data_IF_164724774751
#
_entry.id   IF_164724774751
#
_cell.length_a   1.000
_cell.length_b   1.000
_cell.length_c   1.000
_cell.angle_alpha   90.00
_cell.angle_beta   90.00
_cell.angle_gamma   90.00
#
_symmetry.space_group_name_H-M   'P 1'
#
loop_
_entity.id
_entity.type
_entity.pdbx_description
1 polymer ?
#
# COMPACT_ATOMS: atom_id res chain seq x y z
N UNK A 1 43.55 -52.08 -0.83
CA UNK A 1 43.30 -50.44 -1.35
C UNK A 1 42.33 -50.68 -2.93
N UNK A 2 41.54 -50.16 -3.44
CA UNK A 2 40.89 -50.18 -4.55
C UNK A 2 39.83 -49.90 -5.03
N UNK A 3 38.76 -49.51 -4.28
CA UNK A 3 37.58 -48.90 -4.19
C UNK A 3 37.18 -47.35 -4.43
N UNK A 4 38.46 -46.36 -4.30
CA UNK A 4 38.15 -45.07 -3.74
C UNK A 4 38.68 -44.25 -5.02
N UNK A 5 38.63 -45.01 -5.87
CA UNK A 5 39.67 -43.80 -7.39
C UNK A 5 38.18 -43.57 -8.25
N UNK A 6 37.45 -44.75 -8.64
CA UNK A 6 36.56 -44.93 -9.45
C UNK A 6 35.43 -43.68 -9.77
N UNK A 7 34.99 -43.28 -7.72
CA UNK A 7 33.69 -41.89 -7.95
C UNK A 7 34.44 -40.83 -7.96
N UNK A 8 35.87 -40.05 -7.69
CA UNK A 8 36.67 -39.00 -7.93
C UNK A 8 36.83 -39.04 -10.01
N UNK A 9 36.73 -39.79 -10.40
CA UNK A 9 36.77 -39.71 -11.84
C UNK A 9 35.69 -39.60 -12.27
N UNK A 10 34.52 -40.10 -11.60
CA UNK A 10 33.16 -39.74 -11.94
C UNK A 10 32.86 -38.95 -11.70
N UNK A 11 33.23 -37.75 -10.96
CA UNK A 11 32.57 -36.18 -10.58
C UNK A 11 33.36 -35.39 -11.34
N UNK A 12 34.87 -35.51 -11.81
CA UNK A 12 35.39 -34.79 -12.61
C UNK A 12 35.18 -34.94 -14.18
N UNK A 13 34.39 -35.77 -15.08
CA UNK A 13 34.05 -35.77 -15.72
C UNK A 13 33.08 -35.50 -16.07
N UNK A 14 31.71 -34.94 -15.28
CA UNK A 14 30.41 -34.57 -15.03
C UNK A 14 30.99 -32.94 -14.86
N UNK A 15 32.04 -32.36 -14.05
CA UNK A 15 32.15 -31.03 -13.90
C UNK A 15 32.71 -30.49 -15.51
N UNK A 16 33.46 -31.61 -16.35
CA UNK A 16 34.20 -30.91 -17.55
C UNK A 16 33.19 -31.09 -18.60
N UNK A 17 32.02 -31.69 -17.72
CA UNK A 17 30.71 -31.84 -19.26
C UNK A 17 30.35 -30.62 -18.82
N UNK A 18 29.83 -30.04 -17.61
CA UNK A 18 29.26 -28.84 -17.14
C UNK A 18 30.11 -28.00 -17.58
N UNK A 19 31.65 -27.91 -17.82
CA UNK A 19 32.18 -26.51 -18.01
C UNK A 19 32.71 -26.13 -19.45
N UNK A 20 32.18 -27.40 -20.55
CA UNK A 20 32.03 -27.59 -21.86
C UNK A 20 30.68 -27.06 -22.24
N UNK A 21 30.07 -27.70 -21.71
CA UNK A 21 28.67 -26.94 -21.99
C UNK A 21 28.78 -25.46 -21.60
N UNK A 22 29.38 -24.80 -21.28
CA UNK A 22 28.75 -23.37 -21.03
C UNK A 22 30.40 -22.41 -21.70
N UNK A 23 30.94 -23.16 -22.17
CA UNK A 23 31.94 -22.49 -23.55
C UNK A 23 31.60 -22.17 -24.95
N UNK A 24 30.63 -23.23 -25.37
CA UNK A 24 29.96 -23.60 -26.61
C UNK A 24 28.76 -22.23 -27.25
N UNK A 25 28.86 -21.09 -26.21
CA UNK A 25 27.57 -20.19 -26.56
C UNK A 25 28.64 -18.91 -26.87
N UNK A 26 29.31 -18.75 -27.81
CA UNK A 26 30.02 -17.74 -28.23
C UNK A 26 30.58 -17.68 -29.48
N UNK A 27 29.09 -17.55 -30.43
CA UNK A 27 29.42 -17.04 -31.52
C UNK A 27 29.21 -15.70 -31.76
N UNK A 28 29.11 -14.65 -32.77
CA UNK A 28 28.59 -12.84 -32.86
C UNK A 28 27.20 -13.74 -33.18
N UNK A 29 26.34 -13.70 -32.13
CA UNK A 29 24.61 -13.92 -32.83
C UNK A 29 24.62 -12.10 -33.42
N UNK A 30 24.30 -12.22 -34.83
CA UNK A 30 23.21 -11.02 -35.39
C UNK A 30 22.20 -10.91 -34.46
N UNK A 31 21.76 -10.01 -34.08
CA UNK A 31 20.39 -9.62 -33.35
C UNK A 31 19.27 -10.02 -34.05
N UNK A 32 18.50 -11.16 -33.95
CA UNK A 32 17.53 -11.23 -35.01
C UNK A 32 16.56 -10.91 -33.50
N UNK A 33 16.24 -9.63 -33.84
CA UNK A 33 14.98 -9.10 -32.90
C UNK A 33 13.80 -10.05 -33.39
N UNK A 34 12.94 -11.00 -32.16
CA UNK A 34 12.20 -11.33 -32.38
C UNK A 34 10.70 -10.45 -31.89
N UNK A 35 9.26 -11.06 -32.28
CA UNK A 35 8.78 -10.11 -32.48
C UNK A 35 8.23 -9.99 -30.63
N UNK A 36 8.26 -10.93 -29.32
CA UNK A 36 8.21 -10.43 -28.33
C UNK A 36 8.70 -9.29 -27.37
N UNK A 37 10.01 -9.12 -28.56
CA UNK A 37 10.95 -7.83 -27.32
C UNK A 37 10.28 -6.71 -27.43
N UNK A 38 9.21 -6.31 -28.59
CA UNK A 38 8.66 -5.42 -28.37
C UNK A 38 8.05 -4.89 -27.62
N UNK A 39 6.86 -5.97 -26.75
CA UNK A 39 5.98 -6.02 -25.62
C UNK A 39 6.87 -5.77 -24.47
N UNK A 40 8.15 -4.87 -24.55
CA UNK A 40 8.83 -5.21 -23.23
C UNK A 40 9.47 -3.25 -22.86
N UNK A 41 8.70 -2.69 -23.99
CA UNK A 41 10.06 -1.54 -24.39
C UNK A 41 8.78 -0.10 -24.33
N UNK A 42 8.61 1.10 -23.50
CA UNK A 42 8.11 2.39 -23.77
C UNK A 42 9.05 3.09 -25.05
N UNK A 43 8.06 3.30 -26.00
CA UNK A 43 8.02 4.60 -26.97
C UNK A 43 7.32 5.83 -26.55
N UNK A 44 8.79 7.05 -26.46
CA UNK A 44 8.18 8.32 -26.53
C UNK A 44 8.57 9.25 -27.53
N UNK A 45 7.48 9.65 -28.02
CA UNK A 45 7.91 11.11 -28.85
C UNK A 45 8.69 12.03 -28.47
N UNK A 46 9.75 12.89 -29.35
CA UNK A 46 9.49 14.26 -28.47
C UNK A 46 9.26 15.13 -29.68
N UNK A 47 8.69 15.97 -29.45
CA UNK A 47 7.80 16.85 -30.01
C UNK A 47 7.08 16.31 -31.41
N UNK A 48 6.90 15.23 -31.68
CA UNK A 48 6.02 14.53 -32.95
C UNK A 48 4.75 14.56 -32.52
N UNK A 49 3.83 14.99 -31.92
CA UNK A 49 2.74 15.07 -32.03
C UNK A 49 2.02 14.17 -30.99
N UNK A 50 0.95 13.52 -31.00
CA UNK A 50 0.51 12.05 -29.90
C UNK A 50 1.57 11.45 -29.59
N UNK A 51 1.46 10.60 -28.24
CA UNK A 51 2.19 9.90 -27.58
C UNK A 51 1.51 8.26 -27.98
N UNK A 52 2.21 7.74 -28.39
CA UNK A 52 2.04 5.98 -29.11
C UNK A 52 1.31 5.80 -27.39
N UNK A 53 1.71 5.90 -26.41
CA UNK A 53 1.39 5.22 -25.09
C UNK A 53 -0.50 6.09 -24.30
N UNK A 54 -1.17 5.29 -23.83
CA UNK A 54 -2.05 5.94 -23.15
C UNK A 54 -1.63 6.81 -22.12
N UNK A 55 -2.15 8.37 -21.95
CA UNK A 55 -1.21 9.04 -21.14
C UNK A 55 -1.72 8.30 -19.50
N UNK A 56 -0.99 8.14 -18.80
CA UNK A 56 -1.03 8.13 -17.22
C UNK A 56 -0.99 9.55 -16.61
N UNK A 57 -2.21 10.08 -15.59
CA UNK A 57 -1.61 10.92 -14.98
C UNK A 57 -1.11 11.09 -14.00
N UNK A 58 -0.24 12.30 -14.26
CA UNK A 58 0.94 12.54 -12.97
C UNK A 58 0.67 12.91 -11.57
N UNK A 59 -0.97 12.62 -11.34
CA UNK A 59 -1.44 13.02 -9.98
C UNK A 59 -1.27 11.29 -8.47
N UNK A 60 -0.92 11.86 -7.97
CA UNK A 60 -0.19 11.06 -6.69
C UNK A 60 -1.43 10.56 -6.13
N UNK A 61 -1.70 9.45 -5.26
CA UNK A 61 -2.41 9.41 -4.29
C UNK A 61 -1.82 8.15 -3.20
N UNK A 62 -1.35 8.80 -2.08
CA UNK A 62 -1.15 8.13 -0.78
C UNK A 62 -2.49 7.55 0.00
N UNK A 63 -3.18 8.28 0.10
CA UNK A 63 -4.68 8.14 0.55
C UNK A 63 -5.47 7.02 0.72
N UNK A 64 -6.12 6.29 1.67
CA UNK A 64 -6.40 4.71 2.03
C UNK A 64 -7.74 4.48 1.20
N UNK A 65 -8.73 5.38 1.53
CA UNK A 65 -9.74 5.70 1.35
C UNK A 65 -10.53 7.02 0.31
N UNK A 66 -11.69 6.53 -0.14
CA UNK A 66 -11.89 7.56 -0.37
C UNK A 66 -13.24 7.78 0.11
N UNK A 67 -14.14 8.74 -0.10
CA UNK A 67 -15.59 9.01 0.60
C UNK A 67 -16.44 7.97 1.02
N UNK A 68 -16.42 7.15 -0.51
CA UNK A 68 -17.57 6.15 -0.14
C UNK A 68 -16.75 5.11 0.11
N UNK A 69 -15.92 4.67 -0.26
CA UNK A 69 -15.34 3.40 0.44
C UNK A 69 -14.75 3.48 1.53
N UNK A 70 -14.86 4.80 2.29
CA UNK A 70 -14.23 4.76 3.61
C UNK A 70 -14.89 3.45 4.54
N UNK A 71 -16.61 3.71 4.62
CA UNK A 71 -17.64 3.31 5.59
C UNK A 71 -16.79 1.68 5.36
N UNK A 72 -17.55 1.12 4.02
CA UNK A 72 -17.07 -0.53 3.81
C UNK A 72 -15.70 -0.87 4.11
N UNK A 73 -14.26 -0.07 3.96
CA UNK A 73 -12.97 -0.60 4.24
C UNK A 73 -12.92 -0.40 5.32
N UNK A 74 -13.42 0.48 6.24
CA UNK A 74 -13.52 0.84 7.68
C UNK A 74 -13.97 -0.48 8.18
N UNK A 75 -15.38 -0.57 8.12
CA UNK A 75 -16.12 -1.29 8.86
C UNK A 75 -15.44 -3.17 8.75
N UNK A 76 -14.88 -3.48 7.60
CA UNK A 76 -14.49 -4.79 7.10
C UNK A 76 -12.59 -4.77 7.96
N UNK A 77 -12.08 -3.81 8.20
CA UNK A 77 -10.90 -3.03 9.28
C UNK A 77 -10.96 -3.71 10.62
N UNK A 78 -12.41 -3.24 10.78
CA UNK A 78 -12.55 -3.17 12.64
C UNK A 78 -13.01 -4.48 12.95
N UNK A 79 -13.75 -5.12 11.93
CA UNK A 79 -14.84 -6.74 12.27
C UNK A 79 -13.98 -7.83 11.85
N UNK A 80 -12.40 -7.72 11.08
CA UNK A 80 -11.60 -8.34 11.00
C UNK A 80 -10.72 -8.67 12.90
N UNK A 81 -10.73 -7.71 13.49
CA UNK A 81 -10.43 -7.48 15.03
C UNK A 81 -11.66 -8.77 15.52
N UNK A 82 -11.06 -10.05 16.05
CA UNK A 82 -11.91 -10.86 16.69
C UNK A 82 -12.65 -10.78 17.71
N UNK A 83 -12.21 -9.06 19.38
CA UNK A 83 -13.34 -8.93 19.59
C UNK A 83 -14.38 -7.90 19.45
N UNK A 84 -14.40 -7.48 17.94
CA UNK A 84 -15.26 -6.61 17.25
C UNK A 84 -16.35 -7.50 16.70
N UNK A 85 -15.72 -8.54 16.48
CA UNK A 85 -16.90 -9.59 16.03
C UNK A 85 -17.36 -10.65 17.17
N UNK A 86 -17.18 -10.81 18.40
CA UNK A 86 -17.11 -11.29 19.06
C UNK A 86 -18.86 -10.24 20.09
N UNK A 87 -18.52 -9.20 20.27
CA UNK A 87 -19.49 -8.04 20.50
C UNK A 87 -20.19 -7.42 19.33
N UNK A 88 -20.43 -7.96 18.62
CA UNK A 88 -21.40 -7.43 17.24
C UNK A 88 -22.20 -8.69 17.78
N UNK A 89 -21.57 -10.12 17.75
CA UNK A 89 -22.42 -11.60 18.14
C UNK A 89 -23.54 -11.04 19.15
N UNK A 90 -22.70 -10.47 20.46
CA UNK A 90 -23.40 -10.80 21.80
C UNK A 90 -24.32 -9.29 21.40
N UNK A 91 -24.21 -8.36 21.00
CA UNK A 91 -24.94 -7.13 20.76
C UNK A 91 -26.07 -7.53 19.55
N UNK A 92 -26.18 -8.65 18.88
CA UNK A 92 -27.13 -9.19 17.91
C UNK A 92 -27.96 -10.09 18.49
N UNK A 93 -27.40 -10.68 19.65
CA UNK A 93 -28.04 -12.18 20.39
C UNK A 93 -28.69 -11.14 21.44
N UNK A 94 -28.61 -10.12 22.18
CA UNK A 94 -28.90 -9.11 22.82
C UNK A 94 -30.36 -8.21 22.22
N UNK A 95 -30.41 -8.52 21.02
CA UNK A 95 -31.89 -7.85 20.92
C UNK A 95 -33.16 -9.03 20.59
N UNK A 96 -32.57 -10.29 20.91
CA UNK A 96 -33.57 -11.65 20.41
C UNK A 96 -34.42 -11.08 22.08
N UNK A 97 -35.69 -11.15 21.94
CA UNK A 97 -36.83 -10.66 22.81
C UNK A 97 -36.89 -12.13 24.16
N UNK A 98 -36.83 -11.60 25.11
CA UNK A 98 -36.76 -13.06 26.54
C UNK A 98 -35.38 -13.67 26.72
N UNK A 99 -34.33 -13.55 26.19
CA UNK A 99 -33.67 -13.96 25.75
C UNK A 99 -32.19 -13.17 26.81
N UNK A 100 -31.82 -11.86 26.80
CA UNK A 100 -31.00 -11.15 27.36
C UNK A 100 -31.58 -10.90 28.80
N UNK A 101 -30.85 -11.30 29.83
CA UNK A 101 -30.89 -10.59 31.12
C UNK A 101 -30.57 -9.37 31.20
N UNK A 102 -29.69 -8.97 30.31
CA UNK A 102 -29.35 -7.22 30.54
C UNK A 102 -30.32 -6.58 29.30
N UNK A 103 -30.16 -5.47 29.72
CA UNK A 103 -30.66 -4.40 28.63
C UNK A 103 -30.25 -4.50 26.90
N UNK A 104 -30.96 -4.48 26.38
CA UNK A 104 -30.75 -4.22 24.74
C UNK A 104 -29.96 -3.62 23.86
N UNK A 105 -29.62 -2.80 24.77
CA UNK A 105 -28.22 -1.88 24.60
C UNK A 105 -27.07 -1.63 25.54
N UNK A 106 -27.24 -2.54 26.35
CA UNK A 106 -25.55 -2.56 27.39
C UNK A 106 -24.44 -2.68 26.75
N UNK A 107 -24.39 -3.80 25.47
CA UNK A 107 -23.30 -4.34 24.66
C UNK A 107 -23.15 -3.23 23.20
N UNK A 108 -24.38 -3.06 22.78
CA UNK A 108 -24.57 -1.78 21.61
C UNK A 108 -23.99 -0.82 21.27
N UNK A 109 -24.26 0.48 22.45
CA UNK A 109 -24.03 1.32 22.81
C UNK A 109 -22.58 1.46 23.18
N UNK A 110 -21.36 0.59 24.21
CA UNK A 110 -20.29 0.78 23.89
C UNK A 110 -19.83 0.49 22.81
N UNK A 111 -20.02 -0.58 21.74
CA UNK A 111 -19.39 -1.06 20.93
C UNK A 111 -19.64 -0.02 19.71
N UNK A 112 -20.38 0.64 19.81
CA UNK A 112 -21.06 1.99 18.60
C UNK A 112 -19.81 3.01 18.73
N UNK A 113 -19.76 3.33 20.21
CA UNK A 113 -18.80 4.71 20.81
C UNK A 113 -17.83 4.57 20.25
N UNK A 114 -17.15 2.94 20.35
CA UNK A 114 -15.88 2.72 20.26
C UNK A 114 -15.05 2.23 18.73
N UNK A 115 -16.54 2.20 17.54
CA UNK A 115 -16.13 2.32 16.37
C UNK A 115 -16.33 3.84 16.01
N UNK A 116 -17.27 4.28 16.33
CA UNK A 116 -17.09 6.21 16.44
C UNK A 116 -15.80 6.69 16.47
N UNK A 117 -15.07 6.65 17.80
CA UNK A 117 -13.98 6.82 18.05
C UNK A 117 -13.28 6.12 17.36
N UNK A 118 -12.70 5.29 16.73
CA UNK A 118 -12.11 4.50 16.06
C UNK A 118 -11.83 5.21 14.67
N UNK A 119 -13.43 5.21 14.18
CA UNK A 119 -13.45 6.28 13.02
C UNK A 119 -12.98 7.49 12.83
N UNK A 120 -13.20 8.41 13.80
CA UNK A 120 -12.63 9.73 13.48
C UNK A 120 -11.12 9.44 13.76
N UNK A 121 -10.87 9.15 14.50
CA UNK A 121 -9.27 9.06 14.34
C UNK A 121 -8.36 8.75 13.12
N UNK A 122 -9.17 7.63 12.19
CA UNK A 122 -8.84 7.03 10.61
C UNK A 122 -9.25 7.99 9.77
N UNK A 123 -10.30 8.90 9.91
CA UNK A 123 -10.96 10.33 9.53
C UNK A 123 -9.87 11.48 9.39
N UNK A 124 -8.97 11.40 10.56
CA UNK A 124 -8.46 12.51 10.89
C UNK A 124 -6.83 12.00 10.19
N UNK A 125 -6.39 10.79 9.91
CA UNK A 125 -5.10 10.82 9.56
C UNK A 125 -5.56 10.64 8.33
N UNK A 126 -6.20 10.10 7.23
CA UNK A 126 -6.25 10.10 5.84
C UNK A 126 -6.83 11.41 5.59
N UNK A 127 -7.36 12.30 5.74
CA UNK A 127 -7.58 13.61 5.80
C UNK A 127 -6.31 14.32 5.72
N UNK A 128 -4.99 14.19 6.45
CA UNK A 128 -3.79 14.61 6.96
C UNK A 128 -3.10 14.09 5.25
N UNK A 129 -3.18 12.82 5.30
CA UNK A 129 -2.74 12.48 3.64
C UNK A 129 -2.98 13.15 2.45
N UNK A 130 -4.43 13.22 2.36
CA UNK A 130 -5.61 14.17 1.56
C UNK A 130 -4.76 15.58 1.29
N UNK A 131 -4.59 16.40 2.38
CA UNK A 131 -4.00 17.50 2.26
C UNK A 131 -2.54 17.59 1.83
N UNK A 132 -1.70 16.68 2.08
CA UNK A 132 -0.54 16.80 1.75
C UNK A 132 -0.48 16.25 0.11
N UNK A 133 -1.01 15.24 -0.23
CA UNK A 133 -1.05 14.77 -1.87
C UNK A 133 -1.83 15.79 -2.41
N UNK A 134 -2.34 16.47 -1.86
CA UNK A 134 -3.26 17.69 -2.65
C UNK A 134 -2.14 18.91 -2.82
N UNK A 135 -1.32 19.44 -1.55
CA UNK A 135 0.03 20.06 -1.80
C UNK A 135 1.23 19.59 -3.00
N UNK A 136 1.61 18.37 -3.21
CA UNK A 136 2.12 17.91 -3.92
C UNK A 136 1.44 18.10 -5.35
N UNK A 137 0.28 17.85 -5.52
CA UNK A 137 -0.63 17.88 -6.68
C UNK A 137 -0.59 19.13 -7.69
N UNK A 138 -0.38 19.96 -6.41
CA UNK A 138 -0.80 21.68 -6.82
C UNK A 138 0.54 22.64 -7.19
N UNK A 139 1.65 21.56 -6.78
CA UNK A 139 3.04 22.44 -6.85
C UNK A 139 2.96 22.78 -8.70
N UNK A 140 4.08 24.18 -8.56
CA UNK A 140 3.67 24.47 -10.27
C UNK A 140 5.50 23.97 -10.88
N UNK A 141 5.37 23.95 -11.90
CA UNK A 141 6.56 23.74 -12.65
C UNK A 141 5.97 24.39 -14.35
N UNK A 142 7.35 24.41 -14.81
CA UNK A 142 7.31 24.75 -16.16
C UNK A 142 7.31 23.71 -17.33
N UNK A 143 6.59 24.28 -18.17
CA UNK A 143 6.18 23.38 -19.28
C UNK A 143 6.73 24.06 -20.68
N UNK A 144 7.58 22.88 -21.68
CA UNK A 144 7.27 23.95 -23.32
C UNK A 144 6.55 22.82 -23.81
N UNK A 145 5.33 23.56 -24.41
CA UNK A 145 4.25 23.23 -25.26
C UNK A 145 3.85 24.43 -26.23
N UNK A 146 3.67 23.68 -27.35
CA UNK A 146 2.87 25.02 -28.49
C UNK A 146 4.42 25.92 -29.04
N UNK A 147 5.58 25.58 -28.46
CA UNK A 147 6.35 26.57 -28.79
C UNK A 147 6.66 27.81 -27.52
N UNK A 148 5.61 27.55 -26.52
CA UNK A 148 5.98 28.44 -25.36
C UNK A 148 6.10 27.82 -24.00
N UNK A 149 6.33 28.84 -23.12
CA UNK A 149 6.53 28.11 -22.02
C UNK A 149 5.60 28.77 -20.89
N UNK A 150 4.77 27.77 -20.12
CA UNK A 150 3.51 27.24 -19.41
C UNK A 150 3.78 26.98 -18.26
N UNK A 151 3.61 28.04 -17.04
CA UNK A 151 3.51 26.64 -15.88
C UNK A 151 1.83 26.36 -15.78
N UNK A 152 2.21 25.16 -15.27
CA UNK A 152 1.39 23.88 -14.97
C UNK A 152 1.28 23.63 -13.70
N UNK A 153 0.09 22.32 -13.17
CA UNK A 153 0.35 22.17 -11.98
C UNK A 153 1.13 20.59 -12.02
N UNK A 154 1.60 20.06 -11.00
CA UNK A 154 2.33 18.63 -11.38
C UNK A 154 1.27 17.50 -12.09
N UNK A 155 -0.01 17.41 -11.80
CA UNK A 155 -0.87 15.91 -11.59
C UNK A 155 -1.15 16.48 -13.38
N UNK A 156 -0.67 17.74 -13.94
CA UNK A 156 -1.17 18.03 -15.14
C UNK A 156 -0.17 17.67 -16.57
N UNK A 157 1.10 17.40 -15.61
CA UNK A 157 2.23 17.22 -16.29
C UNK A 157 2.19 15.64 -17.16
N UNK A 158 2.62 15.34 -18.11
CA UNK A 158 2.53 13.99 -19.26
C UNK A 158 3.80 14.03 -19.37
N UNK A 159 3.88 12.41 -19.74
CA UNK A 159 4.83 11.77 -20.34
C UNK A 159 4.87 12.42 -21.94
N UNK A 160 6.48 12.68 -22.03
CA UNK A 160 6.98 13.58 -23.14
C UNK A 160 6.90 14.98 -23.11
N UNK A 161 6.53 15.71 -22.19
CA UNK A 161 6.71 16.89 -22.17
C UNK A 161 7.91 17.11 -21.59
N UNK A 162 8.55 18.70 -22.05
CA UNK A 162 9.73 19.06 -21.50
C UNK A 162 9.29 20.00 -20.60
N UNK A 163 10.05 19.65 -19.33
CA UNK A 163 9.60 20.53 -18.57
C UNK A 163 11.47 21.26 -17.77
N UNK A 164 10.99 21.96 -17.21
CA UNK A 164 12.11 23.32 -16.85
C UNK A 164 12.20 23.31 -15.14
N UNK A 165 12.84 22.69 -14.53
CA UNK A 165 12.72 22.87 -13.22
C UNK A 165 14.32 23.78 -12.97
N UNK A 166 14.23 24.72 -11.36
CA UNK A 166 15.11 25.54 -11.22
C UNK A 166 15.53 25.17 -9.93
N UNK A 167 16.59 25.61 -9.33
CA UNK A 167 17.77 25.29 -8.13
C UNK A 167 16.82 25.35 -7.47
N UNK A 168 16.96 24.17 -6.68
CA UNK A 168 16.08 24.05 -5.02
C UNK A 168 14.79 23.57 -5.34
N UNK A 169 14.01 23.20 -6.70
CA UNK A 169 13.19 22.43 -6.53
C UNK A 169 12.97 21.59 -6.98
N UNK A 170 11.90 20.11 -6.59
CA UNK A 170 12.08 18.82 -6.67
C UNK A 170 11.46 18.82 -8.62
N UNK A 171 11.86 17.38 -8.54
CA UNK A 171 11.36 17.11 -9.76
C UNK A 171 9.71 16.16 -10.02
N UNK A 172 9.17 16.95 -10.83
CA UNK A 172 7.53 16.79 -10.71
C UNK A 172 7.13 15.35 -11.29
N UNK A 173 8.68 14.66 -11.56
CA UNK A 173 8.53 12.93 -12.84
C UNK A 173 9.58 12.76 -12.77
N UNK A 174 9.37 11.46 -13.14
CA UNK A 174 10.62 11.12 -13.62
C UNK A 174 11.50 11.13 -14.96
N UNK A 175 12.56 12.03 -15.46
CA UNK A 175 13.23 12.64 -16.15
C UNK A 175 14.38 12.38 -17.20
N UNK A 176 14.14 12.55 -17.66
CA UNK A 176 15.91 12.35 -18.51
C UNK A 176 15.90 13.91 -18.56
N UNK A 177 17.83 13.96 -18.81
CA UNK A 177 17.98 15.15 -18.66
C UNK A 177 18.54 15.51 -19.92
N UNK A 178 18.03 16.60 -20.75
CA UNK A 178 18.49 17.11 -21.75
C UNK A 178 19.47 17.97 -22.14
N UNK A 179 19.27 19.51 -21.11
CA UNK A 179 20.17 19.97 -21.36
C UNK A 179 20.33 20.69 -19.26
N UNK A 180 21.52 21.05 -19.00
CA UNK A 180 21.43 21.91 -17.65
C UNK A 180 22.16 23.60 -17.95
N UNK A 181 21.88 24.46 -17.49
CA UNK A 181 22.49 25.52 -16.89
C UNK A 181 24.42 25.32 -16.97
N UNK A 182 24.68 24.33 -15.80
CA UNK A 182 25.88 23.99 -16.05
C UNK A 182 26.75 23.73 -17.78
N UNK A 183 28.01 23.54 -17.38
CA UNK A 183 28.86 23.16 -18.87
C UNK A 183 28.67 21.72 -18.60
N UNK A 184 28.67 21.20 -20.40
CA UNK A 184 28.82 20.14 -20.46
C UNK A 184 26.96 19.05 -19.82
N UNK A 185 26.21 20.01 -19.54
CA UNK A 185 25.05 19.26 -19.19
C UNK A 185 25.43 18.41 -17.98
N UNK A 186 26.12 19.52 -16.77
CA UNK A 186 26.06 18.56 -15.50
C UNK A 186 24.79 18.94 -14.75
N UNK A 187 24.37 18.48 -13.60
CA UNK A 187 23.49 19.00 -12.43
C UNK A 187 23.81 18.06 -11.32
N UNK A 188 23.51 18.40 -10.10
CA UNK A 188 23.84 18.21 -8.98
C UNK A 188 22.24 17.39 -8.32
N UNK A 189 22.17 16.45 -7.84
CA UNK A 189 20.59 16.40 -7.48
C UNK A 189 20.96 15.83 -5.73
N UNK A 190 20.15 16.01 -5.01
CA UNK A 190 20.00 15.78 -3.76
C UNK A 190 19.25 14.51 -3.78
N UNK A 191 19.28 13.32 -2.86
CA UNK A 191 18.12 12.09 -3.09
C UNK A 191 17.99 11.58 -1.86
N UNK A 192 18.41 12.49 -0.81
CA UNK A 192 17.88 12.42 0.93
C UNK A 192 16.34 11.94 0.58
N UNK A 193 15.37 12.36 0.07
CA UNK A 193 13.74 11.43 0.20
C UNK A 193 13.62 10.55 -0.72
N UNK A 194 14.71 9.76 -1.70
CA UNK A 194 14.65 8.42 -1.78
C UNK A 194 15.57 7.33 -1.16
N UNK A 195 16.97 8.00 -0.78
CA UNK A 195 17.76 6.77 0.03
C UNK A 195 18.20 7.32 1.19
N UNK A 196 17.85 8.18 1.66
CA UNK A 196 18.33 9.12 2.66
C UNK A 196 20.14 9.83 2.70
N UNK A 197 20.18 9.46 1.61
CA UNK A 197 21.58 10.15 1.27
C UNK A 197 21.54 11.55 0.98
N UNK A 198 22.68 12.32 1.78
CA UNK A 198 22.99 14.19 1.93
C UNK A 198 23.43 14.11 1.02
N UNK A 199 24.60 13.40 0.89
CA UNK A 199 25.55 13.99 -0.32
C UNK A 199 24.81 14.48 -1.84
N UNK A 200 24.81 15.23 -2.73
CA UNK A 200 24.93 15.60 -3.72
C UNK A 200 25.01 14.48 -4.57
N UNK A 201 24.59 14.07 -5.50
CA UNK A 201 24.92 13.11 -6.73
C UNK A 201 24.83 13.85 -8.12
N UNK A 202 25.92 14.11 -9.06
CA UNK A 202 26.15 14.22 -10.20
C UNK A 202 25.43 13.70 -11.11
N UNK A 203 24.88 14.32 -12.38
CA UNK A 203 24.11 13.63 -12.86
C UNK A 203 24.42 14.26 -14.68
N UNK A 204 24.70 13.36 -15.41
CA UNK A 204 25.71 14.20 -16.64
C UNK A 204 24.33 14.01 -17.89
N UNK A 205 23.97 15.02 -18.59
CA UNK A 205 23.33 14.25 -19.78
C UNK A 205 24.15 14.37 -20.93
N UNK A 206 23.30 13.90 -22.00
CA UNK A 206 24.22 13.60 -23.39
C UNK A 206 24.40 14.81 -24.32
N UNK A 207 25.85 14.80 -24.49
CA UNK A 207 26.89 15.60 -25.20
C UNK A 207 25.83 16.34 -26.16
N UNK A 208 25.16 15.43 -27.09
CA UNK A 208 24.12 15.77 -28.41
C UNK A 208 22.80 16.83 -27.85
N UNK A 209 22.78 16.77 -26.36
CA UNK A 209 21.56 17.61 -26.45
C UNK A 209 22.15 19.06 -25.84
N UNK A 210 23.17 18.86 -24.65
CA UNK A 210 23.79 19.94 -24.28
C UNK A 210 23.71 21.39 -24.51
N UNK A 211 23.57 21.76 -26.02
CA UNK A 211 24.09 23.03 -26.33
C UNK A 211 22.29 23.35 -26.19
N UNK A 212 21.34 22.85 -26.22
CA UNK A 212 19.78 22.76 -26.25
C UNK A 212 19.52 23.86 -25.32
N UNK A 213 20.01 25.36 -25.25
CA UNK A 213 19.87 26.07 -24.17
C UNK A 213 18.81 26.84 -24.56
N UNK A 214 18.64 27.14 -25.80
CA UNK A 214 17.06 27.96 -26.50
C UNK A 214 15.95 27.22 -26.40
N UNK A 215 14.62 28.23 -25.99
CA UNK A 215 13.18 27.17 -27.02
C UNK A 215 13.59 27.10 -28.22
N UNK A 216 14.18 27.85 -29.07
CA UNK A 216 14.22 27.44 -30.55
C UNK A 216 15.09 26.22 -30.69
N UNK A 217 16.03 25.84 -30.23
CA UNK A 217 16.47 24.32 -30.39
C UNK A 217 15.60 23.32 -29.38
N UNK A 218 14.96 23.44 -28.66
CA UNK A 218 14.37 22.56 -27.92
C UNK A 218 12.51 22.36 -29.04
N UNK A 219 12.33 23.38 -29.57
CA UNK A 219 11.64 22.48 -30.60
C UNK A 219 11.86 22.14 -31.51
N UNK A 220 12.79 22.50 -31.84
CA UNK A 220 13.64 21.40 -33.42
C UNK A 220 14.39 20.14 -32.99
N UNK A 221 14.16 20.28 -31.48
CA UNK A 221 14.54 18.71 -31.00
C UNK A 221 13.42 17.60 -31.59
N UNK A 222 13.70 16.98 -32.65
CA UNK A 222 12.91 15.70 -33.21
C UNK A 222 13.47 14.63 -32.97
N UNK A 223 12.73 13.37 -32.24
CA UNK A 223 13.33 12.07 -31.53
C UNK A 223 12.30 10.91 -30.87
N UNK A 224 12.96 10.09 -31.32
CA UNK A 224 12.37 9.51 -30.02
C UNK A 224 12.73 8.57 -28.93
N UNK A 225 12.44 8.51 -27.44
CA UNK A 225 13.21 7.31 -26.34
C UNK A 225 12.41 6.43 -26.62
N UNK A 226 13.36 5.33 -26.75
CA UNK A 226 13.20 3.86 -26.36
C UNK A 226 13.73 3.18 -25.18
N UNK A 227 12.93 3.20 -23.99
CA UNK A 227 13.17 2.44 -22.58
C UNK A 227 12.38 1.55 -22.23
N UNK A 228 13.40 0.87 -21.35
CA UNK A 228 12.47 -0.40 -20.43
C UNK A 228 10.75 0.16 -19.81
N UNK A 229 10.14 -0.75 -19.40
CA UNK A 229 8.56 -0.35 -18.99
C UNK A 229 9.19 0.01 -17.32
N UNK A 230 8.11 0.76 -16.56
CA UNK A 230 8.12 1.29 -15.44
C UNK A 230 8.91 0.11 -14.21
N UNK A 231 9.64 0.09 -13.42
CA UNK A 231 10.07 -0.61 -12.71
C UNK A 231 10.82 -0.13 -11.60
N UNK A 232 10.62 -0.92 -10.27
CA UNK A 232 10.97 -0.52 -8.92
C UNK A 232 13.27 0.08 -8.50
N UNK A 233 13.72 -0.63 -9.78
CA UNK A 233 15.14 -0.11 -9.38
C UNK A 233 15.46 1.00 -9.55
N UNK A 234 15.79 1.83 -8.09
CA UNK A 234 16.29 3.47 -8.60
C UNK A 234 17.87 3.61 -9.32
N UNK A 235 18.46 2.69 -8.97
CA UNK A 235 20.21 2.57 -9.80
C UNK A 235 19.63 2.67 -10.74
N UNK A 236 19.17 1.28 -11.82
CA UNK A 236 19.17 0.80 -13.11
C UNK A 236 18.34 2.02 -13.60
N UNK A 237 18.83 1.90 -15.28
CA UNK A 237 17.93 2.59 -16.10
C UNK A 237 18.31 2.16 -17.58
N UNK A 238 17.87 2.06 -18.29
CA UNK A 238 18.09 1.70 -19.83
C UNK A 238 17.19 1.78 -20.66
N UNK A 239 17.91 2.96 -21.51
CA UNK A 239 16.83 3.51 -22.75
C UNK A 239 17.85 4.01 -23.55
N UNK A 240 17.69 4.50 -24.58
CA UNK A 240 17.84 4.79 -26.30
C UNK A 240 17.02 6.15 -26.94
N UNK A 241 18.33 6.92 -26.78
CA UNK A 241 17.65 8.28 -27.36
C UNK A 241 17.88 8.13 -29.19
N UNK A 242 16.98 8.48 -29.94
CA UNK A 242 16.87 8.15 -31.06
C UNK A 242 16.54 9.21 -32.00
N UNK A 243 17.67 10.26 -32.38
CA UNK A 243 17.54 11.61 -32.94
C UNK A 243 17.23 11.50 -34.32
N UNK A 244 16.71 12.54 -34.89
CA UNK A 244 16.63 12.18 -36.30
C UNK A 244 17.55 12.81 -37.18
N UNK A 245 18.61 13.86 -36.11
CA UNK A 245 20.17 14.22 -37.18
C UNK A 245 21.30 13.75 -36.62
N UNK A 246 21.09 12.13 -35.53
CA UNK A 246 22.00 11.31 -35.44
C UNK A 246 21.61 9.89 -36.01
N UNK A 247 22.50 9.55 -37.24
CA UNK A 247 22.15 8.35 -37.72
C UNK A 247 22.41 6.64 -36.62
N UNK A 248 23.06 6.86 -35.28
CA UNK A 248 23.13 5.81 -34.51
C UNK A 248 22.55 6.57 -33.13
N UNK A 249 21.71 5.04 -32.71
CA UNK A 249 20.79 5.34 -31.05
C UNK A 249 22.13 5.68 -30.13
N UNK A 250 21.53 6.33 -29.33
CA UNK A 250 22.49 7.17 -28.01
C UNK A 250 22.02 6.45 -27.12
N UNK A 251 22.76 5.59 -26.15
CA UNK A 251 22.30 4.94 -24.95
C UNK A 251 22.16 5.82 -24.25
N UNK A 252 20.83 5.94 -23.03
CA UNK A 252 20.73 6.44 -21.72
C UNK A 252 20.97 5.12 -20.72
N UNK A 253 21.11 5.88 -19.83
CA UNK A 253 21.69 5.05 -18.41
C UNK A 253 21.25 5.92 -17.13
N UNK A 254 21.29 5.50 -16.22
CA UNK A 254 21.38 5.75 -14.98
C UNK A 254 21.68 7.49 -14.45
N UNK A 255 22.86 7.60 -15.65
CA UNK A 255 23.14 8.91 -15.15
C UNK A 255 23.09 10.45 -15.67
N UNK A 256 21.94 9.79 -17.05
CA UNK A 256 20.52 10.45 -17.42
C UNK A 256 19.55 10.96 -17.12
N UNK A 257 19.33 10.46 -15.83
CA UNK A 257 17.54 10.18 -15.88
C UNK A 257 17.68 10.39 -14.06
N UNK A 258 16.63 11.42 -13.83
CA UNK A 258 16.39 12.55 -12.74
C UNK A 258 15.49 12.01 -12.11
N UNK A 259 15.02 11.18 -10.88
CA UNK A 259 14.43 10.85 -10.14
C UNK A 259 13.32 11.94 -9.54
N UNK A 260 12.03 11.35 -9.96
CA UNK A 260 10.89 12.12 -8.67
C UNK A 260 11.35 11.78 -6.92
N UNK A 261 11.00 13.46 -6.96
CA UNK A 261 11.37 13.33 -5.24
C UNK A 261 12.71 13.81 -4.90
N UNK A 262 13.56 13.60 -5.72
CA UNK A 262 15.14 14.09 -6.13
C UNK A 262 15.16 15.60 -6.18
N UNK A 263 15.80 16.49 -5.27
CA UNK A 263 15.73 17.96 -5.67
C UNK A 263 16.88 18.18 -6.29
N UNK A 264 16.84 19.60 -7.22
CA UNK A 264 18.40 20.19 -7.81
C UNK A 264 18.67 21.08 -6.68
N UNK A 265 20.19 21.13 -7.26
CA UNK A 265 21.28 21.80 -6.11
C UNK A 265 22.15 21.95 -7.07
N UNK A 266 22.58 23.36 -6.78
CA UNK A 266 23.74 24.10 -6.92
C UNK A 266 23.87 23.64 -8.68
N UNK A 267 22.69 24.38 -9.01
CA UNK A 267 23.20 24.00 -10.56
C UNK A 267 21.69 24.82 -11.19
N UNK A 268 21.48 25.86 -11.36
CA UNK A 268 20.53 26.94 -11.87
C UNK A 268 19.58 26.61 -12.72
N UNK A 269 19.06 25.66 -13.53
CA UNK A 269 18.28 25.02 -13.88
C UNK A 269 18.42 24.12 -14.85
N UNK A 270 17.50 23.15 -15.17
CA UNK A 270 17.28 21.75 -16.39
C UNK A 270 16.50 21.98 -17.46
N UNK A 271 16.71 21.45 -18.52
CA UNK A 271 15.49 21.30 -19.21
C UNK A 271 15.52 19.49 -18.67
N UNK A 272 14.35 18.59 -19.22
CA UNK A 272 13.95 17.39 -18.46
C UNK A 272 13.10 17.23 -19.74
N UNK A 273 12.85 15.91 -20.40
CA UNK A 273 11.74 15.40 -20.43
C UNK A 273 10.97 14.29 -19.81
N UNK A 274 10.32 14.21 -20.02
CA UNK A 274 9.40 13.32 -18.81
C UNK A 274 8.92 11.84 -19.50
N UNK A 275 9.81 11.15 -18.78
CA UNK A 275 9.36 9.33 -19.18
C UNK A 275 8.31 8.15 -18.62
N UNK A 276 8.32 8.40 -17.19
CA UNK A 276 7.46 8.09 -16.08
C UNK A 276 6.91 9.10 -15.51
N UNK A 277 5.25 9.18 -15.05
CA UNK A 277 4.83 9.84 -14.53
C UNK A 277 3.20 9.27 -13.33
N UNK A 278 3.56 9.80 -12.76
CA UNK A 278 2.31 9.25 -11.26
C UNK A 278 2.61 8.12 -10.58
N UNK A 279 1.99 7.14 -10.54
CA UNK A 279 2.11 5.66 -10.09
C UNK A 279 3.27 5.16 -11.03
N UNK A 280 3.98 5.49 -12.20
CA UNK A 280 4.60 4.81 -12.80
C UNK A 280 5.54 5.32 -12.40
N UNK A 281 6.28 6.77 -11.52
CA UNK A 281 7.76 6.92 -11.16
C UNK A 281 8.15 6.13 -10.61
N UNK A 282 9.75 5.84 -10.46
CA UNK A 282 10.19 4.86 -9.53
C UNK A 282 10.26 5.17 -7.99
N UNK A 283 10.16 6.03 -7.98
CA UNK A 283 9.66 6.34 -6.09
C UNK A 283 7.88 6.22 -5.95
N UNK A 284 6.94 6.30 -6.87
CA UNK A 284 6.06 5.62 -6.36
C UNK A 284 5.70 4.10 -6.73
N UNK A 285 6.66 3.23 -7.43
CA UNK A 285 6.26 2.32 -7.10
C UNK A 285 7.24 1.23 -6.30
N UNK A 286 8.04 2.21 -5.68
CA UNK A 286 8.73 1.81 -4.39
C UNK A 286 7.90 1.93 -3.29
N UNK A 287 6.85 3.11 -3.53
CA UNK A 287 5.84 3.30 -2.43
C UNK A 287 4.89 1.91 -2.29
N UNK A 288 5.09 1.10 -1.53
CA UNK A 288 3.99 0.34 -1.10
C UNK A 288 2.89 0.90 -0.21
N UNK A 289 1.91 0.23 -0.49
CA UNK A 289 0.56 0.65 0.27
C UNK A 289 0.71 0.12 1.43
N UNK A 290 0.19 0.78 2.34
CA UNK A 290 0.66 -0.05 3.85
C UNK A 290 -0.11 -1.13 4.18
N UNK A 291 0.77 -1.89 4.18
CA UNK A 291 0.28 -2.91 4.48
C UNK A 291 -0.05 -3.48 6.02
N UNK A 292 -1.36 -4.41 6.10
CA UNK A 292 -1.93 -4.72 6.98
C UNK A 292 -0.89 -5.04 8.50
N UNK A 293 0.01 -3.99 8.82
CA UNK A 293 0.86 -4.58 10.10
C UNK A 293 -0.17 -5.23 11.29
N UNK A 294 -0.09 -6.12 11.52
CA UNK A 294 -0.17 -7.28 13.37
C UNK A 294 0.28 -6.81 13.95
N UNK A 295 0.37 -5.82 15.27
CA UNK A 295 1.30 -5.72 16.27
C UNK A 295 1.15 -6.89 17.19
N UNK A 296 2.82 -7.76 17.34
CA UNK A 296 2.63 -8.88 18.31
C UNK A 296 1.94 -8.73 19.74
N UNK A 297 1.26 -7.64 20.14
CA UNK A 297 0.10 -7.35 21.11
C UNK A 297 -1.13 -7.82 20.72
N UNK A 298 -1.72 -7.16 19.63
CA UNK A 298 -2.83 -8.09 18.79
C UNK A 298 -3.09 -9.37 18.49
N UNK A 299 -1.70 -9.69 18.23
CA UNK A 299 -2.05 -11.11 18.29
C UNK A 299 -1.90 -12.27 19.28
N UNK A 300 -1.48 -11.68 20.49
CA UNK A 300 -1.56 -11.85 21.97
C UNK A 300 -3.10 -11.95 22.25
N UNK A 301 -3.98 -10.90 22.03
CA UNK A 301 -4.87 -10.14 22.58
C UNK A 301 -6.20 -11.09 21.80
N UNK A 302 -5.65 -11.68 20.48
CA UNK A 302 -6.60 -12.50 19.76
C UNK A 302 -6.64 -13.55 20.51
N UNK A 303 -5.53 -14.13 20.33
CA UNK A 303 -5.32 -15.68 21.38
C UNK A 303 -5.94 -15.93 22.49
N UNK A 304 -6.34 -14.74 23.51
CA UNK A 304 -6.41 -14.40 24.49
C UNK A 304 -8.16 -14.61 24.68
N UNK A 305 -8.51 -13.61 23.56
CA UNK A 305 -9.86 -13.60 23.07
C UNK A 305 -10.16 -15.05 22.93
N UNK A 306 -10.10 -15.87 22.03
CA UNK A 306 -10.26 -17.00 21.98
C UNK A 306 -10.18 -17.89 22.75
N UNK A 307 -8.76 -18.02 23.75
CA UNK A 307 -9.02 -18.64 24.87
C UNK A 307 -10.80 -18.44 25.85
N UNK A 308 -10.72 -17.12 26.30
CA UNK A 308 -11.75 -16.41 26.75
C UNK A 308 -13.32 -16.76 26.13
N UNK A 309 -13.23 -17.17 24.50
CA UNK A 309 -14.70 -17.73 24.31
C UNK A 309 -14.60 -19.36 24.33
N UNK A 310 -13.48 -19.90 24.18
CA UNK A 310 -13.94 -21.57 24.92
C UNK A 310 -14.10 -21.44 26.19
N UNK A 311 -13.64 -21.04 27.21
CA UNK A 311 -13.98 -20.58 28.62
C UNK A 311 -15.23 -19.99 29.04
N UNK A 312 -15.73 -19.15 28.38
CA UNK A 312 -17.24 -18.90 28.17
C UNK A 312 -17.78 -20.31 27.73
N UNK A 313 -17.73 -20.58 27.25
CA UNK A 313 -18.78 -21.41 26.17
C UNK A 313 -19.15 -22.87 26.98
N UNK A 314 -17.70 -23.16 27.86
CA UNK A 314 -17.31 -24.41 28.65
C UNK A 314 -18.41 -23.95 29.59
N UNK A 315 -18.44 -22.71 30.65
CA UNK A 315 -19.32 -22.24 31.65
C UNK A 315 -20.65 -22.05 31.59
N UNK A 316 -21.22 -21.72 30.49
CA UNK A 316 -22.09 -21.12 30.02
C UNK A 316 -22.92 -23.05 29.91
N UNK A 317 -22.18 -24.15 29.10
CA UNK A 317 -22.90 -25.08 29.21
C UNK A 317 -23.20 -25.95 30.25
N UNK A 318 -21.73 -25.50 31.30
CA UNK A 318 -22.27 -26.50 32.59
C UNK A 318 -23.37 -25.63 33.22
N UNK A 319 -23.08 -24.37 33.31
CA UNK A 319 -24.53 -23.82 34.06
C UNK A 319 -25.46 -23.85 33.49
N UNK A 320 -26.05 -24.28 32.04
CA UNK A 320 -27.00 -24.67 31.91
C UNK A 320 -27.67 -25.84 32.07
N UNK A 321 -26.81 -26.97 32.35
CA UNK A 321 -27.10 -28.59 32.16
C UNK A 321 -27.56 -28.22 33.97
N UNK A 322 -26.63 -27.50 34.49
CA UNK A 322 -27.17 -27.18 36.51
C UNK A 322 -28.07 -26.91 36.60
N UNK A 323 -28.57 -25.78 35.81
CA UNK A 323 -29.78 -24.89 35.69
C UNK A 323 -31.01 -25.60 35.27
N UNK A 324 -30.73 -26.93 34.32
CA UNK A 324 -31.49 -27.56 33.82
C UNK A 324 -32.27 -28.84 34.90
N UNK A 325 -31.22 -29.15 35.57
CA UNK A 325 -31.26 -30.44 36.59
C UNK A 325 -32.02 -30.08 37.77
N UNK A 326 -31.80 -28.24 38.46
CA UNK A 326 -32.16 -27.77 39.17
C UNK A 326 -33.62 -27.79 39.11
N UNK A 327 -34.16 -26.98 37.95
CA UNK A 327 -35.43 -26.69 37.67
C UNK A 327 -36.25 -28.13 37.20
N UNK A 328 -36.05 -29.14 36.78
CA UNK A 328 -35.89 -30.32 36.89
C UNK A 328 -36.55 -31.24 38.14
N UNK A 329 -36.00 -30.85 39.26
CA UNK A 329 -35.98 -31.74 40.50
C UNK A 329 -36.94 -30.25 41.22
N UNK A 330 -36.93 -29.15 41.01
CA UNK A 330 -37.55 -28.23 42.08
C UNK A 330 -38.65 -28.44 41.16
N UNK A 331 -39.47 -28.22 40.43
CA UNK A 331 -40.85 -27.76 39.34
C UNK A 331 -42.13 -28.07 40.59
N UNK A 332 -41.98 -29.00 41.21
CA UNK A 332 -42.98 -29.43 42.11
C UNK A 332 -43.26 -28.43 43.28
N UNK A 333 -41.71 -28.46 43.88
CA UNK A 333 -41.67 -27.93 45.34
C UNK A 333 -41.73 -26.34 45.15
N UNK A 334 -41.22 -25.62 43.75
CA UNK A 334 -41.34 -24.37 44.33
C UNK A 334 -42.83 -23.94 42.80
N UNK A 335 -43.72 -24.28 43.12
CA UNK A 335 -45.17 -23.90 42.35
C UNK A 335 -44.97 -22.41 41.90
N UNK A 336 -44.80 -21.97 42.68
CA UNK A 336 -45.13 -20.07 42.95
C UNK A 336 -44.32 -19.84 41.63
N UNK A 337 -43.12 -20.44 41.52
CA UNK A 337 -42.15 -19.78 40.21
C UNK A 337 -42.57 -20.09 38.92
N UNK A 338 -43.55 -20.94 38.72
CA UNK A 338 -44.13 -21.35 37.23
C UNK A 338 -43.49 -22.53 36.28
N UNK A 339 -42.91 -22.94 37.01
CA UNK A 339 -41.92 -23.75 36.19
C UNK A 339 -42.59 -24.75 35.89
N UNK A 340 -43.75 -25.19 36.06
CA UNK A 340 -44.45 -26.31 35.81
C UNK A 340 -45.35 -26.29 34.67
N UNK A 341 -45.60 -24.84 34.04
CA UNK A 341 -46.49 -24.71 33.53
C UNK A 341 -46.19 -24.33 32.02
N UNK A 342 -45.17 -24.35 31.62
CA UNK A 342 -44.31 -24.14 30.44
C UNK A 342 -44.83 -25.28 29.63
N UNK A 343 -45.30 -26.17 29.56
CA UNK A 343 -45.09 -27.29 28.90
C UNK A 343 -46.86 -27.58 28.27
N UNK A 344 -47.88 -26.90 28.68
CA UNK A 344 -49.02 -27.15 28.04
C UNK A 344 -49.62 -25.78 27.34
N UNK A 345 -50.28 -26.36 26.31
CA UNK A 345 -50.65 -25.81 24.85
C UNK A 345 -51.45 -24.24 24.91
N UNK A 346 -50.68 -22.99 24.72
CA UNK A 346 -51.49 -22.02 24.55
C UNK A 346 -51.89 -20.87 25.27
N UNK A 347 -51.41 -19.63 25.55
CA UNK A 347 -51.64 -18.30 25.68
C UNK A 347 -50.80 -18.00 26.57
N UNK A 348 -49.88 -16.39 26.06
CA UNK A 348 -49.30 -15.05 26.75
C UNK A 348 -48.45 -15.94 27.61
N UNK A 349 -46.71 -15.64 26.84
CA UNK A 349 -46.01 -15.21 27.63
C UNK A 349 -45.46 -15.87 28.88
N UNK A 350 -44.68 -16.37 28.66
CA UNK A 350 -43.20 -16.79 28.73
C UNK A 350 -42.24 -18.15 28.29
N UNK A 351 -41.36 -17.72 26.89
CA UNK A 351 -40.59 -18.45 26.32
C UNK A 351 -40.24 -20.01 25.98
N UNK A 352 -40.78 -21.05 25.86
CA UNK A 352 -40.25 -22.56 26.19
C UNK A 352 -38.86 -22.34 26.85
N UNK A 353 -38.71 -23.07 28.47
CA UNK A 353 -37.82 -23.53 28.51
C UNK A 353 -37.23 -24.60 27.45
N UNK A 354 -36.30 -23.92 26.45
CA UNK A 354 -35.26 -24.85 25.53
C UNK A 354 -34.41 -24.22 25.97
N UNK A 355 -33.13 -25.58 26.09
CA UNK A 355 -31.97 -25.31 26.30
C UNK A 355 -31.12 -24.24 25.94
N UNK A 356 -31.34 -24.19 24.94
CA UNK A 356 -30.95 -23.33 24.05
C UNK A 356 -30.94 -21.67 24.34
N UNK A 357 -32.23 -21.81 25.01
CA UNK A 357 -32.36 -19.98 25.23
C UNK A 357 -31.93 -19.79 26.65
N UNK A 358 -32.10 -20.85 27.70
CA UNK A 358 -31.02 -20.64 29.28
C UNK A 358 -29.61 -20.80 28.59
N UNK A 359 -29.28 -21.62 27.53
CA UNK A 359 -27.49 -21.13 27.24
C UNK A 359 -27.22 -19.81 26.67
N UNK A 360 -28.10 -19.65 26.02
CA UNK A 360 -27.91 -17.73 25.66
C UNK A 360 -27.89 -16.58 26.31
N UNK A 361 -29.30 -17.08 27.70
CA UNK A 361 -29.47 -16.13 28.73
C UNK A 361 -27.86 -16.44 29.26
N UNK A 362 -26.93 -17.56 29.76
CA UNK A 362 -26.09 -17.86 30.15
C UNK A 362 -24.77 -16.96 29.63
N UNK A 363 -24.74 -17.02 28.31
CA UNK A 363 -23.58 -16.49 27.47
C UNK A 363 -23.75 -15.10 27.36
N UNK A 364 -24.61 -14.59 26.75
CA UNK A 364 -25.11 -13.02 27.63
C UNK A 364 -24.79 -12.58 28.67
N UNK A 365 -25.10 -13.28 29.89
CA UNK A 365 -24.63 -12.86 30.94
C UNK A 365 -23.53 -12.91 31.84
N UNK A 366 -22.29 -13.84 30.89
CA UNK A 366 -21.05 -14.17 31.37
C UNK A 366 -20.26 -13.18 30.13
N UNK A 367 -20.69 -12.17 29.64
CA UNK A 367 -19.90 -11.53 28.16
C UNK A 367 -19.09 -10.49 28.88
N UNK A 368 -18.79 -10.34 30.04
CA UNK A 368 -18.41 -9.16 30.77
C UNK A 368 -16.77 -10.35 30.80
N UNK A 369 -16.67 -11.19 30.69
CA UNK A 369 -15.77 -11.79 31.21
C UNK A 369 -14.34 -11.01 30.31
N UNK A 370 -15.09 -11.01 29.01
CA UNK A 370 -13.99 -10.39 28.07
C UNK A 370 -14.20 -8.89 28.01
N UNK A 371 -13.42 -8.71 28.65
CA UNK A 371 -13.66 -6.97 28.70
C UNK A 371 -13.38 -6.47 27.48
N UNK A 372 -14.75 -5.36 26.85
CA UNK A 372 -14.68 -4.42 26.20
C UNK A 372 -13.46 -3.60 26.10
N UNK A 373 -13.24 -2.78 27.26
CA UNK A 373 -12.48 -1.70 27.82
C UNK A 373 -10.81 -2.21 26.96
N UNK A 374 -10.91 -3.39 27.18
CA UNK A 374 -8.92 -3.80 26.85
C UNK A 374 -9.23 -3.31 25.70
N UNK A 375 -9.73 -3.62 24.27
CA UNK A 375 -10.01 -3.14 22.85
C UNK A 375 -9.47 -1.53 23.03
N UNK A 376 -10.03 -0.86 23.53
CA UNK A 376 -10.03 0.35 23.51
C UNK A 376 -8.49 0.74 24.33
N UNK A 377 -8.76 0.55 25.16
CA UNK A 377 -6.81 0.80 25.91
C UNK A 377 -6.29 0.69 25.08
N UNK A 378 -6.23 -0.48 24.67
CA UNK A 378 -5.22 -0.46 23.24
C UNK A 378 -4.39 0.14 22.49
N UNK A 379 -6.11 0.48 21.76
CA UNK A 379 -6.27 1.39 20.36
C UNK A 379 -5.61 2.99 21.84
N UNK A 380 -6.13 3.24 22.46
CA UNK A 380 -5.48 4.34 22.85
C UNK A 380 -4.20 4.72 23.62
N UNK A 381 -3.40 3.81 24.19
CA UNK A 381 -2.09 3.33 24.82
C UNK A 381 -1.46 3.66 23.46
N UNK A 382 -1.77 2.82 22.11
CA UNK A 382 -0.65 3.11 21.16
C UNK A 382 -0.82 4.17 20.40
N UNK A 383 -1.96 5.49 20.78
CA UNK A 383 -1.69 6.82 19.91
C UNK A 383 -1.39 7.80 20.94
N UNK A 384 -1.54 7.21 21.84
CA UNK A 384 -0.59 8.47 23.55
C UNK A 384 0.73 7.67 23.01
N UNK A 385 1.45 7.00 22.86
CA UNK A 385 2.53 6.57 22.36
C UNK A 385 3.00 7.29 21.57
N UNK A 386 2.15 7.16 20.06
CA UNK A 386 2.98 7.76 19.38
C UNK A 386 2.82 9.00 18.76
N UNK A 387 2.31 9.60 19.99
CA UNK A 387 2.26 11.17 20.14
C UNK A 387 3.62 11.45 20.58
N UNK A 388 3.90 11.07 21.82
CA UNK A 388 5.19 10.91 22.48
C UNK A 388 6.15 10.63 21.69
N UNK A 389 6.43 9.34 20.64
CA UNK A 389 7.82 9.70 19.83
C UNK A 389 7.55 10.73 18.61
N UNK A 390 6.70 10.90 18.87
CA UNK A 390 6.34 12.18 17.36
C UNK A 390 7.34 13.45 18.17
N UNK A 391 7.04 13.74 19.37
CA UNK A 391 7.49 14.69 20.44
C UNK A 391 9.00 15.15 20.20
N UNK A 392 9.68 13.91 20.19
CA UNK A 392 11.13 13.41 20.63
C UNK A 392 11.75 13.23 19.27
#
# INVERSE_FOLDING_TARGET
MGQTSSMAHFFHDIRNAVTNKRRSSQNPARTITTDSDIDSKRIITINRGAQPIKSITNHISTSKYSIISFLPKFLFEQFRKYSNIFFLCIAVLQQIPGVSPTGRYTTAVPLSIILCCAAIKEIIEDVKRHIQDGSVNKRKVLIYRHGNWLYTTWQRVKVGDIVKVLDNEFFPADLVLLSSGEPNSICYIQTSNLDGETNLKVRQGLPQTANMISSVQLRDLLGVIECELPNRNLYEFAGTLKLNNVAHPIPLGADQILLRGSQLKNTAWIYGLVIYSGHETKLMMNSSSVPFKRTNVEQVTNSQILFLLVLLIIICSFSTIAGEIWNYRNKIAHWYLGLAYATDDKATATVPNHFGYTFLTFFILFNNLIPISLQITIDLVKFIQAYFINWV
#
